data_IF_823720144293
#
_entry.id   IF_823720144293
#
_cell.length_a   1.000
_cell.length_b   1.000
_cell.length_c   1.000
_cell.angle_alpha   90.00
_cell.angle_beta   90.00
_cell.angle_gamma   90.00
#
_symmetry.space_group_name_H-M   'P 1'
#
loop_
_entity.id
_entity.type
_entity.pdbx_description
1 polymer ?
#
# COMPACT_ATOMS: atom_id res chain seq x y z
N UNK A 1 15.87 -37.18 -9.33
CA UNK A 1 17.06 -37.41 -10.55
C UNK A 1 17.18 -36.16 -11.23
N UNK A 2 18.42 -35.84 -10.51
CA UNK A 2 19.72 -34.92 -10.94
C UNK A 2 19.78 -34.36 -11.81
N UNK A 3 19.65 -33.17 -11.90
CA UNK A 3 21.19 -32.46 -12.62
C UNK A 3 20.92 -31.99 -14.13
N UNK A 4 20.82 -30.01 -14.24
CA UNK A 4 22.37 -29.87 -13.83
C UNK A 4 21.98 -27.68 -13.70
N UNK A 5 22.81 -27.36 -12.64
CA UNK A 5 23.34 -25.42 -13.51
C UNK A 5 24.59 -25.54 -14.68
N UNK A 6 24.53 -24.78 -15.63
CA UNK A 6 25.19 -23.58 -14.90
C UNK A 6 25.68 -22.77 -15.45
N UNK A 7 26.30 -21.57 -14.46
CA UNK A 7 27.24 -20.41 -15.20
C UNK A 7 26.54 -18.99 -16.01
N UNK A 8 26.68 -18.04 -15.69
CA UNK A 8 27.88 -16.58 -15.85
C UNK A 8 27.87 -16.68 -17.40
N UNK A 9 27.42 -15.26 -17.36
CA UNK A 9 27.92 -14.44 -18.57
C UNK A 9 28.05 -13.01 -18.03
N UNK A 10 28.82 -12.59 -17.54
CA UNK A 10 29.32 -10.73 -17.38
C UNK A 10 29.16 -10.63 -18.83
N UNK A 11 29.30 -9.33 -19.27
CA UNK A 11 29.64 -7.89 -18.75
C UNK A 11 29.22 -7.42 -19.47
N UNK A 12 29.40 -5.27 -19.12
CA UNK A 12 29.35 -4.42 -19.69
C UNK A 12 28.25 -3.22 -19.83
N UNK A 13 29.08 -1.96 -19.56
CA UNK A 13 28.70 -0.92 -19.61
C UNK A 13 27.58 0.29 -18.46
N UNK A 14 28.21 0.94 -18.07
CA UNK A 14 28.47 2.59 -18.22
C UNK A 14 27.04 3.15 -17.93
N UNK A 15 27.07 4.11 -17.21
CA UNK A 15 28.00 5.70 -16.96
C UNK A 15 27.68 6.30 -15.67
N UNK A 16 28.25 7.16 -15.57
CA UNK A 16 28.77 7.97 -14.81
C UNK A 16 28.51 9.21 -14.02
N UNK A 17 28.53 9.09 -12.60
CA UNK A 17 28.63 10.67 -12.16
C UNK A 17 29.78 11.15 -11.28
N UNK A 18 30.16 11.63 -11.23
CA UNK A 18 31.61 12.31 -10.55
C UNK A 18 30.79 13.43 -10.09
N UNK A 19 31.34 13.87 -8.62
CA UNK A 19 32.18 14.69 -8.30
C UNK A 19 32.73 14.74 -7.21
N UNK A 20 34.04 15.21 -6.57
CA UNK A 20 34.76 14.94 -5.41
C UNK A 20 34.70 16.32 -4.44
N UNK A 21 35.43 15.84 -3.25
CA UNK A 21 35.86 17.44 -2.14
C UNK A 21 36.40 15.87 -0.92
N UNK A 22 37.65 16.22 -1.14
CA UNK A 22 38.72 16.46 0.58
C UNK A 22 38.68 15.47 1.67
N UNK A 23 39.85 14.68 1.35
CA UNK A 23 41.07 14.43 1.81
C UNK A 23 41.26 14.68 3.70
N UNK A 24 42.28 14.24 3.96
CA UNK A 24 43.12 13.86 5.38
C UNK A 24 43.11 12.66 5.83
N UNK A 25 43.38 11.86 6.70
CA UNK A 25 44.94 11.33 6.41
C UNK A 25 45.09 12.23 7.62
N UNK A 26 45.57 11.29 8.69
CA UNK A 26 46.97 11.12 9.59
C UNK A 26 46.36 12.07 11.05
N UNK A 27 46.65 10.95 12.09
CA UNK A 27 47.52 11.49 13.68
C UNK A 27 46.59 12.31 14.19
N UNK A 28 46.09 12.17 15.43
CA UNK A 28 47.09 11.99 16.75
C UNK A 28 46.69 11.95 18.58
N UNK A 29 46.77 10.95 18.92
CA UNK A 29 46.74 11.14 20.46
C UNK A 29 46.66 12.24 21.08
N UNK A 30 46.08 12.45 22.62
CA UNK A 30 46.54 12.54 23.45
C UNK A 30 46.02 11.53 24.99
N UNK A 31 46.30 11.62 26.18
CA UNK A 31 46.91 11.02 26.85
C UNK A 31 47.32 10.89 27.85
N UNK A 32 48.29 10.25 28.40
CA UNK A 32 48.52 9.64 29.91
C UNK A 32 47.89 9.62 31.12
N UNK A 33 48.13 8.71 32.33
CA UNK A 33 48.57 8.90 33.17
C UNK A 33 48.12 7.67 34.26
N UNK A 34 49.15 7.12 34.75
CA UNK A 34 49.60 6.79 36.13
C UNK A 34 48.96 5.46 36.75
N UNK A 35 49.10 3.79 36.83
CA UNK A 35 50.37 3.88 38.26
C UNK A 35 50.68 2.06 38.34
N UNK A 36 51.69 1.80 38.94
CA UNK A 36 51.80 0.73 40.23
C UNK A 36 52.45 -0.60 38.59
N UNK A 37 54.14 -0.23 38.83
CA UNK A 37 54.74 -1.03 39.76
C UNK A 37 55.08 -2.43 40.28
N UNK A 38 55.76 -2.67 39.51
CA UNK A 38 56.76 -3.87 40.27
C UNK A 38 56.74 -5.20 39.68
N UNK A 39 58.31 -5.91 39.29
CA UNK A 39 58.71 -7.43 39.50
C UNK A 39 57.94 -8.00 39.61
N UNK A 40 58.65 -9.46 38.64
CA UNK A 40 60.15 -9.84 38.90
C UNK A 40 60.30 -10.37 37.34
N UNK A 41 61.46 -10.57 37.34
CA UNK A 41 62.25 -11.97 36.32
C UNK A 41 61.49 -12.18 35.64
N UNK A 42 62.33 -11.96 34.48
CA UNK A 42 63.27 -12.99 33.80
C UNK A 42 63.56 -14.27 34.49
N UNK A 43 63.74 -14.75 33.25
CA UNK A 43 65.19 -15.07 32.53
C UNK A 43 65.00 -16.32 31.59
N UNK A 44 65.80 -15.94 30.43
CA UNK A 44 66.25 -17.07 29.44
C UNK A 44 65.67 -18.05 29.02
N UNK A 45 65.94 -18.37 27.64
CA UNK A 45 66.61 -18.38 26.88
C UNK A 45 67.26 -19.99 27.11
N UNK A 46 67.36 -21.43 26.51
CA UNK A 46 68.10 -21.62 25.28
C UNK A 46 67.30 -22.72 24.40
N UNK A 47 67.69 -22.43 23.73
CA UNK A 47 68.24 -23.51 22.05
C UNK A 47 67.42 -24.61 22.12
N UNK A 48 66.27 -24.55 20.98
CA UNK A 48 67.21 -24.85 19.59
C UNK A 48 66.96 -26.68 19.59
N UNK A 49 66.70 -27.28 18.17
CA UNK A 49 66.01 -28.48 17.93
C UNK A 49 67.28 -30.14 17.31
N UNK A 50 66.78 -30.96 17.33
CA UNK A 50 66.98 -31.19 15.93
C UNK A 50 65.37 -32.37 15.42
N UNK A 51 65.60 -32.30 13.79
CA UNK A 51 65.53 -33.15 13.00
C UNK A 51 65.18 -34.68 13.58
N UNK A 52 63.80 -34.90 13.11
CA UNK A 52 64.28 -36.03 11.78
C UNK A 52 62.57 -36.74 11.67
N UNK A 53 61.98 -36.55 10.49
CA UNK A 53 60.79 -37.33 9.87
C UNK A 53 60.65 -38.54 10.28
N UNK A 54 59.77 -38.85 11.34
CA UNK A 54 58.87 -40.81 11.12
C UNK A 54 57.21 -40.80 10.62
N UNK A 55 57.14 -40.62 9.55
CA UNK A 55 55.95 -40.98 8.61
C UNK A 55 55.46 -42.29 9.09
N UNK A 56 54.42 -42.15 10.07
CA UNK A 56 53.66 -43.03 10.53
C UNK A 56 52.16 -42.95 10.02
N UNK A 57 51.85 -43.68 9.08
CA UNK A 57 50.53 -43.77 8.80
C UNK A 57 49.41 -44.51 9.67
N UNK A 58 48.23 -43.53 9.61
CA UNK A 58 46.93 -44.36 10.34
C UNK A 58 46.16 -43.49 10.01
N UNK A 59 46.03 -44.17 9.01
CA UNK A 59 44.48 -44.50 8.55
C UNK A 59 43.81 -45.18 9.18
N UNK A 60 43.10 -44.72 9.92
CA UNK A 60 42.01 -45.56 10.94
C UNK A 60 40.72 -44.34 11.87
N UNK A 61 40.45 -43.50 11.05
CA UNK A 61 39.79 -42.53 12.01
C UNK A 61 38.34 -41.70 10.78
N UNK A 62 38.11 -41.97 9.56
CA UNK A 62 37.50 -41.50 8.98
C UNK A 62 35.42 -41.74 9.52
N UNK A 63 35.37 -42.85 9.71
CA UNK A 63 34.05 -43.17 10.33
C UNK A 63 33.28 -41.99 11.17
N UNK A 64 33.99 -41.82 12.22
CA UNK A 64 33.58 -40.78 13.21
C UNK A 64 33.54 -39.25 12.14
N UNK A 65 34.33 -39.14 11.65
CA UNK A 65 34.12 -37.41 11.17
C UNK A 65 32.72 -37.81 10.33
N UNK A 66 32.55 -38.43 9.69
CA UNK A 66 30.97 -38.48 8.52
C UNK A 66 30.05 -38.83 9.42
N UNK A 67 30.17 -39.36 10.84
CA UNK A 67 28.85 -39.68 11.26
C UNK A 67 27.99 -38.52 12.63
N UNK A 68 29.40 -37.14 12.68
CA UNK A 68 29.46 -36.37 13.12
C UNK A 68 28.83 -35.15 12.25
N UNK A 69 28.94 -34.98 11.12
CA UNK A 69 28.82 -34.36 10.20
C UNK A 69 27.40 -34.97 9.56
N UNK A 70 26.99 -35.94 9.58
CA UNK A 70 25.76 -36.45 9.18
C UNK A 70 24.88 -35.83 10.54
N UNK A 71 25.02 -36.07 11.65
CA UNK A 71 24.20 -35.62 12.52
C UNK A 71 24.01 -34.37 12.37
N UNK A 72 25.12 -33.04 12.13
CA UNK A 72 25.14 -31.60 12.46
C UNK A 72 24.12 -31.63 10.86
N UNK A 73 24.42 -32.26 10.10
CA UNK A 73 23.45 -31.86 8.84
C UNK A 73 22.00 -31.99 8.82
N UNK A 74 21.72 -33.19 9.55
CA UNK A 74 20.33 -33.41 9.93
C UNK A 74 19.73 -32.51 10.68
N UNK A 75 19.91 -31.91 11.76
CA UNK A 75 19.92 -30.59 12.77
C UNK A 75 19.54 -29.49 11.53
N UNK A 76 20.67 -29.03 10.79
CA UNK A 76 20.51 -27.87 9.86
C UNK A 76 19.02 -28.10 9.28
N UNK A 77 19.27 -28.96 8.65
CA UNK A 77 17.86 -29.50 7.69
C UNK A 77 17.05 -29.55 8.41
N UNK A 78 16.53 -30.14 9.86
CA UNK A 78 15.11 -30.48 10.50
C UNK A 78 15.28 -28.70 10.64
N UNK A 79 16.07 -27.52 11.21
CA UNK A 79 15.81 -26.40 11.27
C UNK A 79 15.43 -25.34 10.24
N UNK A 80 15.90 -25.91 9.17
CA UNK A 80 15.53 -24.92 7.58
C UNK A 80 14.08 -25.37 6.90
N UNK A 81 14.01 -26.69 7.29
CA UNK A 81 12.42 -27.20 7.40
C UNK A 81 11.54 -26.75 7.98
N UNK A 82 12.01 -26.89 9.04
CA UNK A 82 10.58 -26.05 10.36
C UNK A 82 10.84 -24.23 10.03
N UNK A 83 11.31 -23.84 9.43
CA UNK A 83 11.69 -22.15 8.91
C UNK A 83 11.22 -21.94 7.75
N UNK A 84 10.93 -22.94 7.10
CA UNK A 84 10.18 -22.71 5.55
C UNK A 84 8.41 -23.12 6.24
N UNK A 85 7.99 -23.81 6.68
CA UNK A 85 7.03 -24.68 7.08
C UNK A 85 6.72 -23.01 7.78
N UNK A 86 7.17 -22.79 8.56
CA UNK A 86 6.89 -21.36 9.61
C UNK A 86 6.50 -20.06 8.61
N UNK A 87 7.49 -20.14 7.66
CA UNK A 87 7.51 -18.89 6.65
C UNK A 87 6.00 -18.85 6.29
N UNK A 88 5.66 -20.24 5.57
CA UNK A 88 4.40 -20.24 4.59
C UNK A 88 3.16 -20.45 5.51
N UNK A 89 3.59 -21.03 6.73
CA UNK A 89 2.07 -20.58 7.56
C UNK A 89 1.73 -19.12 8.05
N UNK A 90 2.68 -18.28 8.48
CA UNK A 90 2.72 -17.30 8.65
C UNK A 90 1.97 -15.96 7.33
N UNK A 91 2.77 -16.59 6.59
CA UNK A 91 2.13 -16.32 4.77
C UNK A 91 0.73 -16.05 4.93
N UNK A 92 -0.19 -17.32 4.84
CA UNK A 92 -1.35 -17.64 4.67
C UNK A 92 -2.17 -17.30 6.08
N UNK A 93 -1.22 -17.15 7.25
CA UNK A 93 -2.62 -16.18 8.37
C UNK A 93 -2.40 -15.19 8.05
N UNK A 94 -1.92 -13.81 7.46
CA UNK A 94 -1.24 -12.73 7.49
C UNK A 94 -3.10 -12.07 6.92
N UNK A 95 -3.45 -12.77 5.62
CA UNK A 95 -4.86 -12.51 5.14
C UNK A 95 -5.95 -12.41 6.45
N UNK A 96 -6.21 -13.15 6.95
CA UNK A 96 -7.37 -13.48 7.52
C UNK A 96 -6.99 -12.78 9.02
N UNK A 97 -5.87 -12.47 9.68
CA UNK A 97 -5.76 -11.44 10.60
C UNK A 97 -5.74 -9.94 10.00
N UNK A 98 -5.14 -9.85 8.71
CA UNK A 98 -5.51 -8.38 7.90
C UNK A 98 -6.68 -8.31 8.07
N UNK A 99 -7.72 -9.07 7.96
CA UNK A 99 -9.64 -8.82 7.79
C UNK A 99 -10.10 -8.68 9.03
N UNK A 100 -9.45 -8.87 10.24
CA UNK A 100 -9.94 -9.04 11.52
C UNK A 100 -9.59 -7.32 12.22
N UNK A 101 -8.31 -7.18 11.25
CA UNK A 101 -7.57 -5.90 11.74
C UNK A 101 -8.70 -4.89 11.06
N UNK A 102 -8.65 -5.07 9.88
CA UNK A 102 -9.92 -3.80 9.03
C UNK A 102 -11.29 -3.52 9.68
N UNK A 103 -11.62 -4.90 9.89
CA UNK A 103 -12.92 -4.63 10.87
C UNK A 103 -12.94 -4.29 11.85
N UNK A 104 -12.10 -4.61 12.71
CA UNK A 104 -11.76 -3.79 14.07
C UNK A 104 -11.62 -2.36 14.05
N UNK A 105 -10.83 -1.56 13.02
CA UNK A 105 -10.26 -0.56 12.67
C UNK A 105 -11.57 0.02 11.75
N UNK A 106 -12.35 -0.40 11.32
CA UNK A 106 -12.67 0.52 10.25
C UNK A 106 -12.04 0.82 8.82
N UNK A 107 -10.67 0.90 8.68
CA UNK A 107 -10.33 1.44 7.68
C UNK A 107 -10.00 0.79 6.22
N UNK A 108 -11.02 -0.40 5.98
CA UNK A 108 -11.31 -0.81 4.64
C UNK A 108 -12.27 -0.84 4.17
N UNK A 109 -13.25 -0.39 4.43
CA UNK A 109 -14.24 0.20 3.62
C UNK A 109 -15.42 -1.98 3.32
N UNK A 110 -14.96 -2.97 4.07
CA UNK A 110 -15.40 -3.81 3.96
C UNK A 110 -16.60 -3.67 5.04
N UNK A 111 -17.75 -3.34 4.93
CA UNK A 111 -18.62 -3.46 5.03
C UNK A 111 -19.13 -4.79 6.26
N UNK A 112 -19.80 -5.44 7.33
CA UNK A 112 -20.06 -6.79 7.23
C UNK A 112 -21.23 -7.08 6.43
N UNK A 113 -20.80 -8.02 6.01
CA UNK A 113 -21.40 -8.89 4.78
C UNK A 113 -23.31 -8.89 5.74
N UNK A 114 -24.05 -8.33 5.97
CA UNK A 114 -25.41 -7.53 6.38
C UNK A 114 -25.99 -7.15 4.79
N UNK A 115 -26.34 -7.77 4.01
CA UNK A 115 -26.67 -7.27 2.75
C UNK A 115 -28.49 -6.91 3.16
N UNK A 116 -28.69 -6.09 3.98
CA UNK A 116 -30.06 -5.30 4.33
C UNK A 116 -30.70 -5.04 3.41
N UNK A 117 -30.67 -4.98 2.13
CA UNK A 117 -32.43 -4.45 1.64
C UNK A 117 -33.20 -3.71 2.37
N UNK A 118 -33.61 -4.50 3.21
CA UNK A 118 -35.15 -4.20 3.78
C UNK A 118 -34.68 -3.34 5.03
N UNK A 119 -33.70 -2.66 5.30
CA UNK A 119 -33.62 -1.80 6.91
C UNK A 119 -34.33 0.01 5.60
N UNK A 120 -34.57 -0.30 4.37
CA UNK A 120 -34.38 1.19 3.96
C UNK A 120 -35.77 1.53 4.02
N UNK A 121 -36.69 0.21 4.22
CA UNK A 121 -38.45 0.74 4.68
C UNK A 121 -38.70 1.20 6.00
N UNK A 122 -37.82 0.66 6.70
CA UNK A 122 -37.95 0.90 8.41
C UNK A 122 -36.80 2.16 9.36
N UNK A 123 -36.53 2.71 8.19
CA UNK A 123 -35.70 4.06 8.50
C UNK A 123 -36.53 5.24 9.40
N UNK A 124 -36.66 5.37 10.35
CA UNK A 124 -37.53 6.35 11.05
C UNK A 124 -35.75 7.94 11.26
N UNK A 125 -36.56 9.06 10.35
CA UNK A 125 -35.81 10.11 10.24
C UNK A 125 -34.74 10.70 11.89
N UNK A 126 -33.83 10.35 12.34
CA UNK A 126 -33.53 10.93 13.16
C UNK A 126 -33.33 12.58 12.92
N UNK A 127 -34.61 13.57 13.09
CA UNK A 127 -35.09 15.25 12.32
C UNK A 127 -34.21 15.62 13.02
N UNK A 128 -33.48 15.61 14.25
CA UNK A 128 -32.70 16.41 15.35
C UNK A 128 -31.63 16.83 14.58
N UNK A 129 -30.54 16.21 13.49
CA UNK A 129 -29.31 16.68 12.95
C UNK A 129 -29.04 17.03 11.50
N UNK A 130 -29.21 18.37 11.22
CA UNK A 130 -29.31 18.91 10.17
C UNK A 130 -27.68 18.69 9.47
N UNK A 131 -27.14 17.55 8.14
CA UNK A 131 -26.18 17.82 7.75
C UNK A 131 -26.06 18.98 6.78
N UNK A 132 -25.00 19.48 6.60
CA UNK A 132 -24.67 20.29 5.39
C UNK A 132 -24.00 19.68 4.32
N UNK A 133 -24.65 19.56 3.05
CA UNK A 133 -23.77 18.84 1.94
C UNK A 133 -23.47 19.65 1.07
N UNK A 134 -22.01 19.70 1.04
CA UNK A 134 -21.31 20.37 0.21
C UNK A 134 -21.01 19.72 -1.89
N UNK A 135 -21.51 20.73 -2.59
CA UNK A 135 -21.44 20.32 -3.78
C UNK A 135 -19.76 21.26 -4.21
N UNK A 136 -19.08 19.99 -5.34
CA UNK A 136 -18.10 20.65 -5.76
C UNK A 136 -17.50 20.15 -7.28
N UNK A 137 -17.69 20.77 -7.88
CA UNK A 137 -17.21 20.08 -9.30
C UNK A 137 -16.21 20.83 -9.77
N UNK A 138 -15.20 19.96 -10.61
CA UNK A 138 -13.76 19.91 -10.77
C UNK A 138 -13.91 19.26 -12.25
N UNK A 139 -13.09 20.22 -13.20
CA UNK A 139 -12.63 19.38 -14.77
C UNK A 139 -11.10 19.23 -14.91
N UNK A 140 -10.44 17.89 -15.47
CA UNK A 140 -9.02 17.99 -15.72
C UNK A 140 -8.84 18.67 -16.72
N UNK A 141 -7.84 18.85 -16.99
CA UNK A 141 -7.25 19.85 -18.33
C UNK A 141 -7.22 19.16 -19.42
N UNK A 142 -7.56 17.84 -19.44
CA UNK A 142 -7.84 17.25 -20.97
C UNK A 142 -8.94 17.39 -21.27
N UNK A 143 -10.28 17.78 -20.18
CA UNK A 143 -11.55 18.05 -20.92
C UNK A 143 -11.59 19.79 -20.32
N UNK A 144 -12.69 20.10 -21.83
CA UNK A 144 -12.91 21.68 -22.18
C UNK A 144 -14.46 21.64 -21.77
N UNK A 145 -14.97 21.00 -21.02
CA UNK A 145 -15.87 21.06 -20.59
C UNK A 145 -16.41 22.24 -18.97
N UNK A 146 -17.79 22.97 -19.30
CA UNK A 146 -17.94 24.13 -18.12
C UNK A 146 -18.92 22.70 -17.44
N UNK A 147 -18.40 22.62 -16.17
CA UNK A 147 -19.10 21.70 -15.33
C UNK A 147 -19.06 22.22 -13.86
N UNK A 148 -20.14 22.44 -13.23
CA UNK A 148 -20.69 23.21 -12.22
C UNK A 148 -21.55 22.76 -11.48
N UNK A 149 -21.75 22.49 -10.07
CA UNK A 149 -22.92 22.22 -9.52
C UNK A 149 -24.09 23.00 -9.53
N UNK A 150 -25.26 23.15 -9.63
CA UNK A 150 -26.74 24.59 -9.62
C UNK A 150 -26.41 24.84 -8.56
N UNK A 151 -26.66 23.60 -7.52
CA UNK A 151 -26.42 24.52 -6.12
C UNK A 151 -25.31 24.06 -5.50
N UNK A 152 -24.73 24.70 -4.78
CA UNK A 152 -23.33 24.88 -3.74
C UNK A 152 -23.15 23.81 -2.64
N UNK A 153 -24.42 24.17 -1.94
CA UNK A 153 -24.74 23.49 -0.82
C UNK A 153 -26.38 23.00 -0.63
N UNK A 154 -26.42 22.29 -0.15
CA UNK A 154 -27.62 21.87 0.65
C UNK A 154 -27.98 21.30 2.11
N UNK A 155 -28.76 21.30 3.19
CA UNK A 155 -29.28 20.66 4.03
C UNK A 155 -30.30 19.54 3.94
N UNK A 156 -29.17 18.65 4.80
CA UNK A 156 -30.10 17.23 4.97
C UNK A 156 -30.33 16.68 6.02
N UNK A 157 -31.30 15.39 6.23
CA UNK A 157 -31.18 14.73 7.49
C UNK A 157 -30.89 13.49 7.24
N UNK A 158 -30.04 12.88 8.16
CA UNK A 158 -29.73 11.84 7.73
C UNK A 158 -31.64 10.77 7.76
N UNK A 159 -31.48 9.92 6.73
CA UNK A 159 -32.10 8.72 6.95
C UNK A 159 -33.50 9.83 5.53
N UNK A 160 -33.33 11.26 5.29
CA UNK A 160 -33.91 11.60 3.98
C UNK A 160 -32.96 11.56 2.75
N UNK A 161 -33.67 11.45 1.91
CA UNK A 161 -33.26 11.36 0.45
C UNK A 161 -33.13 12.72 -0.55
N UNK A 162 -32.27 12.75 -1.05
CA UNK A 162 -32.03 14.31 -1.62
C UNK A 162 -31.56 14.04 -3.16
N UNK A 163 -31.56 15.59 -3.67
CA UNK A 163 -31.34 15.39 -5.22
C UNK A 163 -30.22 16.52 -5.49
N UNK A 164 -29.52 16.55 -5.93
CA UNK A 164 -28.68 17.70 -6.84
C UNK A 164 -28.77 17.67 -8.29
N UNK A 165 -28.47 18.69 -8.71
CA UNK A 165 -28.28 18.89 -10.02
C UNK A 165 -26.60 19.40 -10.46
N UNK A 166 -26.10 18.81 -11.24
CA UNK A 166 -25.05 19.51 -12.02
C UNK A 166 -25.39 19.84 -13.50
N UNK A 167 -24.50 20.66 -13.73
CA UNK A 167 -24.85 21.08 -15.21
C UNK A 167 -23.15 21.15 -15.87
N UNK A 168 -23.32 20.47 -16.96
CA UNK A 168 -22.05 20.63 -17.96
C UNK A 168 -22.10 20.91 -19.66
N UNK A 169 -21.66 21.52 -20.06
CA UNK A 169 -21.68 21.99 -20.91
C UNK A 169 -20.31 21.86 -21.85
N UNK A 170 -20.40 21.24 -23.28
CA UNK A 170 -19.52 21.01 -24.06
C UNK A 170 -18.97 22.53 -24.65
N UNK A 171 -18.13 23.45 -24.55
CA UNK A 171 -18.25 25.00 -25.51
C UNK A 171 -17.01 24.50 -26.72
N UNK A 172 -16.82 22.92 -27.21
CA UNK A 172 -15.96 22.99 -28.54
C UNK A 172 -16.91 22.65 -29.40
N UNK A 173 -16.37 22.46 -30.66
CA UNK A 173 -17.11 22.23 -31.53
C UNK A 173 -17.18 20.71 -32.67
N UNK A 174 -16.13 20.08 -31.39
CA UNK A 174 -16.15 18.98 -31.69
C UNK A 174 -17.19 17.76 -30.19
N UNK A 175 -17.47 16.09 -30.54
CA UNK A 175 -18.25 15.98 -29.47
C UNK A 175 -17.25 15.14 -28.52
N UNK A 176 -17.12 15.07 -27.22
CA UNK A 176 -16.43 15.25 -26.53
C UNK A 176 -16.84 13.79 -25.55
N UNK A 177 -16.23 12.60 -25.11
CA UNK A 177 -16.70 12.07 -24.10
C UNK A 177 -16.01 11.64 -23.07
N UNK A 178 -16.67 12.19 -21.89
CA UNK A 178 -15.56 11.77 -20.58
C UNK A 178 -16.52 10.96 -19.56
N UNK A 179 -15.48 10.73 -18.79
CA UNK A 179 -16.05 9.84 -17.42
C UNK A 179 -15.45 10.78 -16.31
N UNK A 180 -16.18 10.66 -15.02
CA UNK A 180 -16.23 11.06 -13.93
C UNK A 180 -15.63 10.05 -12.92
N UNK A 181 -15.18 10.87 -11.67
CA UNK A 181 -14.82 10.12 -10.48
C UNK A 181 -15.60 11.14 -9.77
N UNK A 182 -16.07 10.59 -7.96
CA UNK A 182 -16.49 11.40 -7.02
C UNK A 182 -15.66 11.11 -6.10
N UNK A 183 -15.74 11.76 -5.10
CA UNK A 183 -14.69 11.67 -3.25
C UNK A 183 -15.48 12.29 -2.78
N UNK A 184 -16.28 11.81 -1.58
CA UNK A 184 -16.37 12.32 -0.41
C UNK A 184 -15.67 12.69 0.77
N UNK A 185 -16.09 14.09 1.09
CA UNK A 185 -14.98 14.25 2.05
C UNK A 185 -16.03 15.15 3.86
N UNK A 186 -15.54 14.46 4.74
CA UNK A 186 -14.34 13.49 4.93
C UNK A 186 -14.79 12.02 4.85
N UNK A 187 -13.68 11.24 4.79
CA UNK A 187 -13.63 10.00 4.41
C UNK A 187 -14.01 9.20 5.38
N UNK A 188 -14.46 9.44 6.74
CA UNK A 188 -15.26 8.41 7.38
C UNK A 188 -16.76 8.70 7.19
N UNK A 189 -17.34 9.77 6.98
CA UNK A 189 -18.69 10.17 6.47
C UNK A 189 -19.03 9.29 5.09
N UNK A 190 -17.74 8.94 4.41
CA UNK A 190 -18.12 8.28 3.26
C UNK A 190 -18.46 7.09 2.74
N UNK A 191 -18.68 6.48 4.17
CA UNK A 191 -19.29 5.09 4.32
C UNK A 191 -20.91 5.03 5.35
N UNK A 192 -21.53 6.08 5.57
CA UNK A 192 -22.72 6.49 5.31
C UNK A 192 -23.29 7.06 4.25
N UNK A 193 -22.63 7.66 3.03
CA UNK A 193 -23.00 8.29 1.85
C UNK A 193 -23.36 7.51 1.38
N UNK A 194 -24.87 7.65 0.67
CA UNK A 194 -25.43 6.13 -0.18
C UNK A 194 -25.62 6.63 -1.65
N UNK A 195 -25.01 6.70 -2.89
CA UNK A 195 -25.88 7.14 -3.82
C UNK A 195 -26.39 6.55 -4.93
N UNK A 196 -27.32 6.53 -4.68
CA UNK A 196 -28.42 5.51 -5.41
C UNK A 196 -28.69 6.00 -6.82
N UNK A 197 -27.92 6.95 -7.90
CA UNK A 197 -28.27 6.93 -9.02
C UNK A 197 -26.76 8.22 -9.21
N UNK A 198 -25.79 7.59 -10.36
CA UNK A 198 -24.89 8.59 -10.89
C UNK A 198 -24.22 8.09 -11.76
N UNK A 199 -24.30 9.12 -12.45
CA UNK A 199 -23.19 9.23 -13.67
C UNK A 199 -21.73 8.80 -13.85
N UNK A 200 -21.22 8.39 -12.53
CA UNK A 200 -19.79 8.37 -11.87
C UNK A 200 -19.09 7.33 -13.10
N UNK A 201 -19.51 6.59 -14.05
CA UNK A 201 -19.24 5.04 -14.25
C UNK A 201 -19.84 5.16 -16.14
N UNK A 202 -20.16 6.08 -15.92
CA UNK A 202 -20.58 5.56 -17.58
C UNK A 202 -20.66 6.74 -18.14
N UNK A 203 -19.79 6.66 -19.25
CA UNK A 203 -19.52 7.22 -20.65
C UNK A 203 -20.32 8.50 -21.01
N UNK A 204 -20.21 9.85 -20.79
CA UNK A 204 -21.11 11.00 -21.32
C UNK A 204 -20.58 11.52 -22.46
N UNK A 205 -21.69 10.85 -23.42
CA UNK A 205 -21.07 12.07 -24.80
C UNK A 205 -21.53 13.03 -24.86
N UNK A 206 -20.90 14.46 -25.04
CA UNK A 206 -21.67 15.48 -24.88
C UNK A 206 -21.06 15.49 -26.18
N UNK A 207 -22.27 16.60 -27.44
CA UNK A 207 -21.99 16.76 -28.91
C UNK A 207 -21.62 18.34 -28.54
N UNK A 208 -21.13 19.51 -29.85
CA UNK A 208 -20.60 20.12 -29.71
C UNK A 208 -21.64 21.27 -29.40
N UNK A 209 -21.50 22.89 -28.26
CA UNK A 209 -22.33 23.47 -27.79
C UNK A 209 -23.65 22.70 -26.72
N UNK A 210 -23.64 21.59 -26.76
CA UNK A 210 -24.69 20.77 -26.01
C UNK A 210 -24.52 21.05 -24.73
N UNK A 211 -25.39 21.39 -23.55
CA UNK A 211 -26.02 21.55 -22.24
C UNK A 211 -26.59 20.77 -21.94
N UNK A 212 -25.88 19.58 -20.73
CA UNK A 212 -26.88 18.76 -19.98
C UNK A 212 -26.77 19.47 -18.77
N UNK A 213 -28.03 18.54 -17.95
CA UNK A 213 -28.24 18.51 -16.38
C UNK A 213 -28.14 17.48 -15.65
N UNK A 214 -27.21 16.72 -15.07
CA UNK A 214 -27.06 15.79 -15.02
C UNK A 214 -27.38 15.42 -13.09
N UNK A 215 -28.81 14.59 -12.74
CA UNK A 215 -28.86 14.51 -11.42
C UNK A 215 -28.24 13.89 -10.69
N UNK A 216 -27.69 14.10 -9.76
CA UNK A 216 -27.47 13.02 -8.35
C UNK A 216 -28.25 12.64 -7.43
N UNK A 217 -28.93 11.72 -6.99
CA UNK A 217 -29.62 10.90 -6.09
C UNK A 217 -28.89 10.31 -5.27
N UNK A 218 -28.96 10.87 -3.84
CA UNK A 218 -28.59 10.06 -3.03
C UNK A 218 -29.42 10.18 -1.83
N UNK A 219 -28.71 10.09 -0.33
CA UNK A 219 -29.10 9.84 0.90
C UNK A 219 -28.07 9.37 1.90
N UNK A 220 -28.02 9.40 3.38
CA UNK A 220 -27.10 9.42 4.63
C UNK A 220 -27.58 8.98 5.58
N UNK A 221 -27.29 7.43 5.12
CA UNK A 221 -27.64 6.17 6.38
C UNK A 221 -27.71 7.17 8.27
N UNK A 222 -29.21 6.94 8.30
CA UNK A 222 -29.64 7.33 9.98
C UNK A 222 -28.07 6.74 10.73
N UNK A 223 -27.70 5.60 10.78
CA UNK A 223 -26.67 4.89 11.25
C UNK A 223 -25.48 6.23 11.36
N UNK A 224 -25.30 7.15 10.94
CA UNK A 224 -23.96 8.16 11.20
C UNK A 224 -24.39 9.26 12.34
N UNK A 225 -25.97 8.86 12.79
CA UNK A 225 -25.73 9.93 14.18
C UNK A 225 -25.21 8.75 15.23
N UNK A 226 -25.18 7.66 15.01
CA UNK A 226 -25.30 6.72 16.17
C UNK A 226 -23.50 6.59 16.22
N UNK A 227 -22.77 6.76 15.43
CA UNK A 227 -21.41 7.21 15.52
C UNK A 227 -20.57 8.22 16.22
N UNK A 228 -20.09 7.92 17.36
CA UNK A 228 -19.47 8.86 18.14
C UNK A 228 -18.39 9.96 17.05
N UNK A 229 -17.69 9.14 16.14
CA UNK A 229 -16.75 9.74 15.50
C UNK A 229 -17.59 10.62 14.47
N UNK A 230 -18.78 10.32 14.00
CA UNK A 230 -19.67 11.33 13.33
C UNK A 230 -19.78 12.63 13.93
N UNK A 231 -19.70 12.59 15.37
CA UNK A 231 -20.85 13.70 16.32
C UNK A 231 -20.22 14.87 15.81
N UNK A 232 -19.01 15.00 15.18
CA UNK A 232 -18.51 16.67 15.27
C UNK A 232 -18.51 16.67 13.61
N UNK A 233 -19.14 15.89 12.52
CA UNK A 233 -18.81 16.13 11.57
C UNK A 233 -19.97 16.60 10.91
N UNK A 234 -20.10 17.93 10.60
CA UNK A 234 -21.79 18.50 10.50
C UNK A 234 -22.07 18.56 8.82
N UNK A 235 -20.38 18.85 8.17
CA UNK A 235 -20.65 18.82 6.54
C UNK A 235 -19.71 18.06 6.26
N UNK A 236 -20.41 17.29 4.87
CA UNK A 236 -20.05 16.62 3.93
C UNK A 236 -19.84 17.19 2.87
N UNK A 237 -18.65 17.04 1.92
CA UNK A 237 -18.40 17.90 0.55
C UNK A 237 -18.52 16.35 -0.70
N UNK A 238 -19.21 16.76 -1.66
CA UNK A 238 -19.14 15.87 -2.93
C UNK A 238 -18.74 16.51 -3.65
N UNK A 239 -17.60 15.80 -3.99
CA UNK A 239 -16.22 16.98 -5.24
C UNK A 239 -16.44 15.89 -6.32
N UNK A 240 -16.70 16.38 -7.49
CA UNK A 240 -16.80 15.78 -8.93
C UNK A 240 -16.04 16.24 -9.60
N UNK A 241 -14.95 15.29 -10.66
CA UNK A 241 -13.92 15.17 -11.47
C UNK A 241 -14.28 14.36 -12.68
N UNK A 242 -14.57 15.42 -13.24
CA UNK A 242 -14.23 14.79 -14.68
C UNK A 242 -12.85 14.60 -15.66
N UNK A 243 -12.75 13.38 -16.91
CA UNK A 243 -11.65 12.96 -17.43
C UNK A 243 -12.28 13.30 -18.80
N UNK A 244 -11.46 13.70 -19.62
CA UNK A 244 -11.46 12.99 -21.08
C UNK A 244 -11.09 11.63 -21.33
N UNK A 245 -12.59 10.66 -21.51
CA UNK A 245 -12.14 9.20 -22.45
C UNK A 245 -12.08 9.35 -23.77
N UNK A 246 -10.69 8.59 -24.15
CA UNK A 246 -10.11 8.96 -25.11
C UNK A 246 -10.37 7.68 -26.03
N UNK A 247 -11.46 7.61 -26.94
CA UNK A 247 -11.36 6.23 -27.57
C UNK A 247 -9.83 5.84 -27.77
N UNK A 248 -9.46 4.19 -27.83
CA UNK A 248 -8.40 3.13 -28.17
C UNK A 248 -7.20 3.95 -26.79
N UNK A 249 -7.43 4.31 -25.59
CA UNK A 249 -6.21 3.93 -24.64
C UNK A 249 -6.71 2.37 -24.32
N UNK A 250 -5.96 1.61 -24.84
CA UNK A 250 -5.80 -0.12 -23.90
C UNK A 250 -4.81 0.52 -22.65
N UNK A 251 -5.66 0.47 -21.50
CA UNK A 251 -4.71 0.22 -20.61
C UNK A 251 -4.42 -0.64 -19.80
N UNK A 252 -2.62 -0.90 -20.07
CA UNK A 252 -2.26 -2.37 -19.67
C UNK A 252 -2.95 -2.53 -18.61
N UNK A 253 -3.67 -3.55 -18.69
CA UNK A 253 -3.97 -4.43 -17.75
C UNK A 253 -2.89 -5.27 -16.74
N UNK A 254 -2.35 -5.32 -15.77
CA UNK A 254 -1.23 -6.01 -15.28
C UNK A 254 -1.80 -7.53 -15.22
N UNK A 255 -1.61 -8.00 -15.99
CA UNK A 255 -1.12 -9.36 -16.18
C UNK A 255 -2.01 -10.05 -16.93
N UNK A 256 -2.70 -10.00 -18.17
CA UNK A 256 -3.45 -10.17 -19.33
C UNK A 256 -2.81 -10.10 -20.69
N UNK A 257 -2.60 -10.83 -21.36
CA UNK A 257 -1.53 -11.17 -22.32
C UNK A 257 -2.81 -11.41 -23.63
N UNK A 258 -3.46 -10.74 -24.41
CA UNK A 258 -4.34 -10.78 -25.43
C UNK A 258 -3.43 -11.52 -26.55
N UNK A 259 -3.35 -12.70 -26.22
CA UNK A 259 -2.81 -13.32 -27.88
C UNK A 259 -4.03 -13.13 -28.81
#
# INVERSE_FOLDING_TARGET
MLLLLPLMLRPSLCCPLTSPLLSRFIRTLPSSSIRGLRSQAELFLQRRPPSHLQTRSRSRKSGGLDEEWRRRNKTVLMYIAAAGVGMIGLSYAAVPLYRLYCQATGLGGTAVAEHNTDLVETMKPVKERIIKVAFNADTHASIQWNFKPQQTEILVVPGETALAFYKAKNSTDKPIIGISTYNVVPFEAGQYFNKIQCFCFEEQRLNPHEEVDMPVFFYIDPEFDEDPRMARVDTITLSYTFFEAKDGQKLPLPGYSYN
#
